data_IF_203587346592
#
_entry.id   IF_203587346592
#
_cell.length_a   1.000
_cell.length_b   1.000
_cell.length_c   1.000
_cell.angle_alpha   90.00
_cell.angle_beta   90.00
_cell.angle_gamma   90.00
#
_symmetry.space_group_name_H-M   'P 1'
#
loop_
_entity.id
_entity.type
_entity.pdbx_description
1 polymer ?
#
# COMPACT_ATOMS: atom_id res chain seq x y z
N UNK A 1 -13.46 -18.19 6.60
CA UNK A 1 -12.44 -17.73 5.83
C UNK A 1 -10.39 -17.85 6.40
N UNK A 2 -9.95 -19.08 6.24
CA UNK A 2 -8.62 -18.49 7.09
C UNK A 2 -7.67 -17.52 7.21
N UNK A 3 -8.30 -16.82 7.65
CA UNK A 3 -6.99 -15.66 7.52
C UNK A 3 -5.31 -15.50 7.97
N UNK A 4 -4.67 -15.52 6.73
CA UNK A 4 -3.17 -16.52 6.89
C UNK A 4 -2.54 -15.13 7.13
N UNK A 5 -2.00 -15.29 8.76
CA UNK A 5 -1.43 -14.27 9.55
C UNK A 5 -0.02 -13.43 9.15
N UNK A 6 0.91 -14.28 7.64
CA UNK A 6 1.88 -13.53 7.33
C UNK A 6 1.25 -13.01 5.74
N UNK A 7 0.49 -12.98 5.63
CA UNK A 7 -0.43 -12.51 4.56
C UNK A 7 -0.70 -10.65 5.19
N UNK A 8 -1.34 -10.69 6.19
CA UNK A 8 -1.82 -9.57 7.19
C UNK A 8 -0.41 -8.80 7.22
N UNK A 9 0.37 -9.72 7.64
CA UNK A 9 2.18 -8.95 8.35
C UNK A 9 2.40 -8.49 7.43
N UNK A 10 2.95 -9.11 5.80
CA UNK A 10 3.33 -8.07 4.79
C UNK A 10 2.44 -7.22 4.32
N UNK A 11 1.24 -7.10 4.41
CA UNK A 11 0.34 -6.27 3.91
C UNK A 11 0.55 -4.98 5.33
N UNK A 12 0.77 -5.06 6.09
CA UNK A 12 1.21 -3.77 7.20
C UNK A 12 2.02 -3.24 7.54
N UNK A 13 3.19 -4.28 6.85
CA UNK A 13 4.34 -3.78 7.01
C UNK A 13 5.08 -2.68 5.78
N UNK A 14 3.90 -3.39 4.85
CA UNK A 14 3.81 -2.18 3.29
C UNK A 14 3.02 -1.01 3.48
N UNK A 15 1.98 -1.02 4.09
CA UNK A 15 1.57 0.21 4.58
C UNK A 15 2.21 0.82 5.79
N UNK A 16 3.24 0.43 6.34
CA UNK A 16 4.06 1.50 6.86
C UNK A 16 5.29 1.87 6.79
N UNK A 17 5.57 0.91 5.49
CA UNK A 17 6.93 2.02 4.69
C UNK A 17 6.56 2.96 3.91
N UNK A 18 5.67 2.54 3.06
CA UNK A 18 4.92 3.73 2.20
C UNK A 18 4.68 4.69 3.06
N UNK A 19 3.92 4.94 4.29
CA UNK A 19 2.84 5.65 4.94
C UNK A 19 4.74 6.55 5.52
N UNK A 20 5.55 6.32 5.74
CA UNK A 20 6.81 6.59 6.26
C UNK A 20 7.65 7.53 5.12
N UNK A 21 7.65 6.68 4.00
CA UNK A 21 8.32 7.57 2.78
C UNK A 21 7.28 8.51 2.09
N UNK A 22 5.85 8.40 2.20
CA UNK A 22 4.80 9.42 2.14
C UNK A 22 5.09 11.02 3.11
N UNK A 23 5.20 10.58 4.34
CA UNK A 23 5.60 11.72 5.49
C UNK A 23 6.81 12.86 5.67
N UNK A 24 8.10 12.11 4.96
CA UNK A 24 9.59 12.28 4.82
C UNK A 24 9.53 13.10 3.22
N UNK A 25 8.79 12.52 2.59
CA UNK A 25 8.70 13.08 1.45
C UNK A 25 7.96 14.40 1.10
N UNK A 26 6.69 14.73 1.66
CA UNK A 26 6.06 15.48 2.45
C UNK A 26 6.69 16.40 3.20
N UNK A 27 7.39 16.07 4.08
CA UNK A 27 8.07 17.00 5.11
C UNK A 27 9.42 17.49 4.18
N UNK A 28 9.92 17.04 3.58
CA UNK A 28 11.30 17.20 2.98
C UNK A 28 11.09 18.74 1.63
N UNK A 29 9.89 18.51 0.99
CA UNK A 29 9.20 19.08 -0.36
C UNK A 29 8.41 19.93 0.20
N UNK A 30 7.86 19.98 0.81
CA UNK A 30 6.07 20.83 1.28
C UNK A 30 6.30 21.54 2.53
N UNK A 31 7.70 21.08 3.39
CA UNK A 31 7.22 21.40 4.76
C UNK A 31 6.00 21.03 5.46
N UNK A 32 5.01 20.17 5.26
CA UNK A 32 4.23 19.96 6.05
C UNK A 32 4.08 18.00 6.32
N UNK A 33 3.33 18.50 7.17
CA UNK A 33 3.05 17.06 8.16
C UNK A 33 1.72 16.96 7.73
N UNK A 34 0.85 16.10 6.88
CA UNK A 34 -0.04 15.71 6.42
C UNK A 34 -0.36 14.25 6.55
N UNK A 35 -0.36 13.74 7.99
CA UNK A 35 -0.35 12.66 8.56
C UNK A 35 -1.84 11.84 8.12
N UNK A 36 -2.96 12.22 7.82
CA UNK A 36 -4.08 11.53 7.53
C UNK A 36 -3.72 11.03 5.56
N UNK A 37 -3.48 12.58 5.45
CA UNK A 37 -3.39 12.31 3.75
C UNK A 37 -2.45 11.22 3.04
N UNK A 38 -1.39 11.28 3.88
CA UNK A 38 -0.16 10.27 3.37
C UNK A 38 -0.82 9.07 3.72
N UNK A 39 -1.17 8.59 5.14
CA UNK A 39 -2.20 7.12 5.19
C UNK A 39 -2.91 7.11 4.47
N UNK A 40 -3.90 7.72 3.75
CA UNK A 40 -5.09 7.81 2.52
C UNK A 40 -4.03 7.08 1.46
N UNK A 41 -3.50 8.09 0.71
CA UNK A 41 -2.01 7.66 0.01
C UNK A 41 -1.28 6.52 0.04
N UNK A 42 -1.15 5.92 1.38
CA UNK A 42 -0.73 4.62 1.00
C UNK A 42 -1.65 3.58 0.98
N UNK A 43 -2.75 3.50 1.93
CA UNK A 43 -3.41 2.31 1.85
C UNK A 43 -4.38 2.36 0.31
N UNK A 44 -4.60 3.24 -0.60
CA UNK A 44 -4.99 3.62 -1.42
C UNK A 44 -3.83 2.88 -2.76
N UNK A 45 -2.87 2.95 -2.98
CA UNK A 45 -1.67 2.40 -3.79
C UNK A 45 -1.58 1.31 -3.49
N UNK A 46 -1.26 0.24 -2.12
CA UNK A 46 -1.66 -0.79 -1.75
C UNK A 46 -3.02 -1.50 -2.29
N UNK A 47 -3.60 -0.89 -2.04
CA UNK A 47 -5.08 -1.62 -2.78
C UNK A 47 -5.20 -1.18 -4.23
N UNK A 48 -4.77 -0.17 -4.27
CA UNK A 48 -4.78 -0.61 -6.32
C UNK A 48 -4.13 -1.20 -6.62
N UNK A 49 -2.69 -1.73 -6.22
CA UNK A 49 -1.42 -2.53 -6.33
C UNK A 49 -2.36 -3.87 -6.42
N UNK A 50 -2.87 -4.24 -5.67
CA UNK A 50 -3.26 -5.35 -5.28
C UNK A 50 -4.20 -6.07 -6.61
N UNK A 51 -5.62 -4.69 -6.31
CA UNK A 51 -6.61 -5.27 -7.15
C UNK A 51 -6.02 -5.04 -8.95
N UNK A 52 -4.69 -4.63 -9.05
CA UNK A 52 -4.10 -4.73 -9.98
C UNK A 52 -3.46 -5.72 -10.30
N UNK A 53 -3.26 -6.34 -9.31
CA UNK A 53 -2.23 -7.82 -9.39
C UNK A 53 -3.29 -8.58 -9.30
N UNK A 54 -4.51 -8.98 -8.87
CA UNK A 54 -5.27 -9.83 -8.86
C UNK A 54 -6.47 -9.53 -10.56
N UNK A 55 -6.24 -8.59 -11.16
CA UNK A 55 -6.73 -8.64 -12.51
C UNK A 55 -5.57 -9.02 -13.63
N UNK A 56 -4.14 -9.07 -13.44
CA UNK A 56 -3.28 -9.19 -14.18
C UNK A 56 -2.81 -10.83 -13.86
N UNK A 57 -2.86 -11.44 -12.58
CA UNK A 57 -3.00 -13.00 -12.25
C UNK A 57 -4.25 -13.70 -13.10
N UNK A 58 -5.14 -13.03 -13.18
CA UNK A 58 -6.38 -13.55 -13.78
C UNK A 58 -6.43 -13.97 -15.29
N UNK A 59 -5.34 -13.00 -15.76
CA UNK A 59 -5.13 -13.25 -17.48
C UNK A 59 -4.11 -14.22 -17.71
N UNK A 60 -3.24 -14.55 -16.54
CA UNK A 60 -2.00 -15.93 -16.42
C UNK A 60 -2.59 -17.30 -16.83
N UNK A 61 -4.04 -17.55 -16.05
CA UNK A 61 -4.57 -18.69 -15.56
C UNK A 61 -5.54 -19.35 -16.60
N UNK A 62 -5.73 -18.18 -18.23
CA UNK A 62 -6.23 -18.71 -18.99
C UNK A 62 -5.31 -18.83 -19.97
N UNK A 63 -4.11 -19.06 -20.14
CA UNK A 63 -2.93 -19.48 -21.15
C UNK A 63 -2.75 -20.57 -20.77
#
# INVERSE_FOLDING_TARGET
MKINPRKITIFSTGILLLFIFFVLYDYFKFNELNWIENFLKSLFILAFVRILSWLFDSKKQQM
#
